data_IF_076948260885
#
_entry.id   IF_076948260885
#
_cell.length_a   1.000
_cell.length_b   1.000
_cell.length_c   1.000
_cell.angle_alpha   90.00
_cell.angle_beta   90.00
_cell.angle_gamma   90.00
#
_symmetry.space_group_name_H-M   'P 1'
#
loop_
_entity.id
_entity.type
_entity.pdbx_description
1 polymer ?
#
# COMPACT_ATOMS: atom_id res chain seq x y z
N UNK A 1 5.62 -10.75 -7.75
CA UNK A 1 4.39 -10.63 -7.61
C UNK A 1 4.21 -9.15 -6.99
N UNK A 2 4.05 -8.23 -7.83
CA UNK A 2 4.91 -6.73 -7.69
C UNK A 2 3.90 -6.41 -6.20
N UNK A 3 2.65 -6.59 -6.41
CA UNK A 3 1.74 -5.60 -4.98
C UNK A 3 2.39 -6.03 -3.57
N UNK A 4 3.09 -7.54 -3.72
CA UNK A 4 3.56 -7.98 -2.56
C UNK A 4 4.92 -7.26 -2.22
N UNK A 5 5.89 -6.97 -2.91
CA UNK A 5 6.70 -6.53 -2.99
C UNK A 5 6.79 -4.95 -2.41
N UNK A 6 5.82 -4.28 -2.68
CA UNK A 6 5.44 -3.02 -2.85
C UNK A 6 4.75 -2.55 -0.89
N UNK A 7 3.80 -3.65 -0.91
CA UNK A 7 3.71 -4.03 0.45
C UNK A 7 4.68 -4.30 1.30
N UNK A 8 5.42 -4.98 1.11
CA UNK A 8 6.68 -5.21 1.97
C UNK A 8 7.48 -4.11 2.51
N UNK A 9 7.63 -3.51 1.04
CA UNK A 9 8.50 -1.96 1.44
C UNK A 9 7.51 -0.80 2.33
N UNK A 10 6.31 -0.68 2.36
CA UNK A 10 5.43 -0.07 2.82
C UNK A 10 5.91 -0.25 4.33
N UNK A 11 5.98 -1.05 5.24
CA UNK A 11 5.88 -1.94 6.25
C UNK A 11 6.85 -1.14 6.72
N UNK A 12 8.05 -0.78 6.30
CA UNK A 12 9.50 0.35 6.21
C UNK A 12 9.42 1.43 6.92
N UNK A 13 8.27 2.13 5.90
CA UNK A 13 7.96 3.56 5.47
C UNK A 13 7.18 4.23 6.74
N UNK A 14 7.74 4.31 7.94
CA UNK A 14 7.39 4.83 9.36
C UNK A 14 6.91 6.45 9.20
N UNK A 15 7.97 7.03 8.04
CA UNK A 15 7.95 8.38 7.92
C UNK A 15 7.13 8.99 7.00
N UNK A 16 6.54 8.18 6.00
CA UNK A 16 5.84 8.70 5.11
C UNK A 16 4.79 9.60 5.61
N UNK A 17 4.42 10.48 4.55
CA UNK A 17 3.33 11.61 5.11
C UNK A 17 2.35 11.36 4.10
N UNK A 18 2.83 10.90 2.57
CA UNK A 18 1.95 11.34 1.47
C UNK A 18 2.48 9.95 0.40
N UNK A 19 1.05 8.92 0.08
CA UNK A 19 0.84 8.34 -0.25
C UNK A 19 0.06 8.36 -1.56
N UNK A 20 0.19 7.65 -2.49
CA UNK A 20 -0.65 8.04 -4.21
C UNK A 20 -0.26 6.44 -4.60
N UNK A 21 -1.53 5.51 -4.50
CA UNK A 21 -1.07 4.24 -5.82
C UNK A 21 -2.22 4.22 -6.56
N UNK A 22 -1.77 4.00 -7.29
CA UNK A 22 -2.66 3.58 -8.87
C UNK A 22 -2.71 2.21 -9.26
N UNK A 23 -3.76 1.20 -9.01
CA UNK A 23 -4.35 0.03 -9.33
C UNK A 23 -5.30 -0.54 -10.07
N UNK A 24 -5.66 0.40 -10.65
CA UNK A 24 -7.01 0.14 -11.56
C UNK A 24 -6.84 -0.59 -12.67
N UNK A 25 -5.69 -1.03 -13.51
CA UNK A 25 -5.51 -1.87 -14.15
C UNK A 25 -4.52 -3.68 -13.43
N UNK A 26 -4.30 -3.21 -12.76
CA UNK A 26 -3.97 -4.61 -11.70
C UNK A 26 -5.14 -5.97 -11.51
N UNK A 27 -4.76 -6.76 -11.75
CA UNK A 27 -5.34 -8.45 -11.23
C UNK A 27 -4.98 -8.55 -10.07
N UNK A 28 -5.26 -7.71 -8.74
CA UNK A 28 -5.27 -8.50 -7.84
C UNK A 28 -5.99 -9.34 -7.47
N UNK A 29 -5.58 -10.08 -6.10
CA UNK A 29 -6.27 -11.17 -5.75
C UNK A 29 -6.63 -10.36 -4.42
N UNK A 30 -8.01 -11.14 -3.92
CA UNK A 30 -8.12 -10.18 -2.20
C UNK A 30 -7.03 -10.14 -1.16
N UNK A 31 -6.09 -11.57 -1.47
CA UNK A 31 -5.00 -11.72 -0.56
C UNK A 31 -4.19 -10.34 -0.68
N UNK A 32 -3.62 -10.19 -2.01
CA UNK A 32 -3.08 -8.89 -2.15
C UNK A 32 -3.30 -7.64 -1.52
N UNK A 33 -4.62 -7.07 -1.49
CA UNK A 33 -5.38 -6.04 -1.01
C UNK A 33 -5.20 -5.78 0.06
N UNK A 34 -5.33 -7.20 0.86
CA UNK A 34 -5.40 -7.22 2.43
C UNK A 34 -4.03 -7.05 2.77
N UNK A 35 -2.73 -7.90 2.33
CA UNK A 35 -1.62 -7.51 2.32
C UNK A 35 -1.11 -6.11 2.34
N UNK A 36 -1.55 -5.48 1.24
CA UNK A 36 -1.40 -3.66 1.21
C UNK A 36 -2.06 -2.79 2.30
N UNK A 37 -3.01 -3.66 2.57
CA UNK A 37 -3.90 -3.12 3.95
C UNK A 37 -2.98 -2.53 5.08
N UNK A 38 -2.67 -4.23 5.46
CA UNK A 38 -2.02 -4.45 6.70
C UNK A 38 -0.36 -3.72 6.52
N UNK A 39 0.02 -3.37 5.70
CA UNK A 39 1.21 -2.84 5.55
C UNK A 39 0.84 -1.16 5.68
N UNK A 40 0.03 -0.21 4.86
CA UNK A 40 -0.26 0.78 5.06
C UNK A 40 -0.55 1.64 6.65
N UNK A 41 -0.83 0.17 7.40
CA UNK A 41 -1.08 0.35 8.85
C UNK A 41 0.18 0.81 9.62
N UNK A 42 1.74 0.52 8.78
CA UNK A 42 2.86 0.57 9.46
C UNK A 42 3.23 1.93 9.22
N UNK A 43 2.47 2.56 8.25
CA UNK A 43 2.50 4.06 8.16
C UNK A 43 2.17 4.88 8.67
N UNK A 44 2.42 4.90 10.40
CA UNK A 44 2.05 5.46 11.48
C UNK A 44 1.74 7.13 10.91
N UNK A 45 2.89 8.07 10.38
CA UNK A 45 2.76 9.19 10.07
C UNK A 45 1.79 10.00 8.40
N UNK A 46 1.27 8.62 7.74
CA UNK A 46 0.35 8.90 7.01
C UNK A 46 -0.48 9.54 6.82
N UNK A 47 -0.65 10.92 6.36
CA UNK A 47 -2.13 11.83 6.41
C UNK A 47 -2.55 12.19 4.89
N UNK A 48 -2.14 11.12 4.41
CA UNK A 48 -2.80 11.64 2.68
C UNK A 48 -2.24 10.52 1.86
N UNK A 49 -3.99 9.93 2.32
CA UNK A 49 -3.42 8.56 1.12
C UNK A 49 -4.56 8.71 -0.42
N UNK A 50 -4.12 8.34 -1.25
CA UNK A 50 -5.16 8.33 -2.53
C UNK A 50 -4.73 7.08 -2.98
N UNK A 51 -5.61 6.30 -3.14
CA UNK A 51 -6.21 4.92 -3.86
C UNK A 51 -6.82 5.05 -5.10
N UNK A 52 -6.12 4.53 -6.20
CA UNK A 52 -7.03 4.57 -7.37
C UNK A 52 -7.29 2.76 -7.76
N UNK A 53 -8.70 2.56 -7.57
CA UNK A 53 -8.78 0.94 -7.57
C UNK A 53 -9.34 0.67 -9.42
#
# INVERSE_FOLDING_TARGET
DSILDLASGLSHCNKLLTLKIDLRWNFLKDQALSDLGSSLACCSNLSNLTLYL
#
